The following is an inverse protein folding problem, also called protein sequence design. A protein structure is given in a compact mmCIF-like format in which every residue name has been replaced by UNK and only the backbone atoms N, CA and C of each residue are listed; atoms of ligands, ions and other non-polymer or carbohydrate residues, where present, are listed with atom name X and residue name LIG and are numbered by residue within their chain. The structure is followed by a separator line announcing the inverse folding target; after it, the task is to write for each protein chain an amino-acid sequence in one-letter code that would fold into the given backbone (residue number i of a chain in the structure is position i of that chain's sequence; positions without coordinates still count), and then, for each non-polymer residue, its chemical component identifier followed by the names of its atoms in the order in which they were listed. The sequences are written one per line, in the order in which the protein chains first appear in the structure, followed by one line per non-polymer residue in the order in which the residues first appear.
data_IF_488510867492
#
_entry.id   IF_488510867492
#
_cell.length_a   1.000
_cell.length_b   1.000
_cell.length_c   1.000
_cell.angle_alpha   90.00
_cell.angle_beta   90.00
_cell.angle_gamma   90.00
#
_symmetry.space_group_name_H-M   'P 1'
#
loop_
_entity.id
_entity.type
_entity.pdbx_description
1 polymer ?
#
# COMPACT_ATOMS: atom_id res chain seq x y z
N UNK A 1 2.56 21.58 -26.67
CA UNK A 1 1.90 21.95 -25.00
C UNK A 1 2.13 22.71 -24.22
N UNK A 2 1.86 23.80 -23.96
CA UNK A 2 2.71 24.43 -22.57
C UNK A 2 2.24 23.88 -21.49
N UNK A 3 3.25 24.18 -20.11
CA UNK A 3 3.27 23.35 -19.08
C UNK A 3 1.64 23.56 -18.61
N UNK A 4 0.78 24.81 -18.55
CA UNK A 4 -0.47 24.69 -18.09
C UNK A 4 -1.21 23.15 -18.73
N UNK A 5 -1.04 23.32 -19.74
CA UNK A 5 -1.93 21.86 -20.42
C UNK A 5 -1.02 20.46 -20.60
N UNK A 6 -0.21 20.57 -19.75
CA UNK A 6 0.45 19.17 -19.30
C UNK A 6 -0.45 19.20 -18.24
N UNK A 7 -0.52 20.31 -17.05
CA UNK A 7 -0.72 20.07 -16.21
C UNK A 7 -2.75 19.75 -15.89
N UNK A 8 -3.33 19.87 -16.88
CA UNK A 8 -4.62 19.18 -17.46
C UNK A 8 -4.55 17.92 -16.99
N UNK A 9 -3.41 17.19 -17.32
CA UNK A 9 -3.03 15.57 -17.78
C UNK A 9 -2.94 15.20 -16.01
N UNK A 10 -2.70 15.55 -15.34
CA UNK A 10 -1.97 14.82 -14.34
C UNK A 10 -2.88 14.57 -13.21
N UNK A 11 -3.05 13.18 -13.26
CA UNK A 11 -4.14 12.48 -12.78
C UNK A 11 -4.11 12.31 -11.15
N UNK A 12 -4.97 11.67 -10.47
CA UNK A 12 -4.24 10.74 -8.69
C UNK A 12 -3.28 9.51 -9.18
N UNK A 13 -3.56 8.84 -10.41
CA UNK A 13 -2.59 8.01 -9.95
C UNK A 13 -1.29 8.12 -10.59
N UNK A 14 -1.02 9.53 -10.55
CA UNK A 14 0.78 9.68 -10.33
C UNK A 14 0.96 9.79 -8.51
N UNK A 15 0.12 9.62 -7.75
CA UNK A 15 0.76 9.39 -6.38
C UNK A 15 0.72 7.83 -6.01
N UNK A 16 0.98 6.79 -7.14
CA UNK A 16 1.06 5.59 -6.67
C UNK A 16 2.88 5.58 -6.95
N UNK A 17 3.41 6.40 -7.43
CA UNK A 17 4.82 6.77 -7.13
C UNK A 17 5.33 6.92 -5.94
N UNK A 18 4.72 8.18 -5.26
CA UNK A 18 5.03 8.63 -3.83
C UNK A 18 4.53 7.20 -2.86
N UNK A 19 3.42 6.63 -2.92
CA UNK A 19 3.15 5.53 -2.43
C UNK A 19 4.16 3.99 -2.34
N UNK A 20 4.45 4.39 -3.46
CA UNK A 20 5.77 3.40 -4.15
C UNK A 20 6.95 3.65 -3.38
N UNK A 21 7.29 4.99 -3.38
CA UNK A 21 8.78 5.54 -3.18
C UNK A 21 8.54 5.57 -1.16
N UNK A 22 7.62 5.99 -0.63
CA UNK A 22 7.50 5.54 0.73
C UNK A 22 7.62 4.12 0.92
N UNK A 23 6.47 3.17 0.12
CA UNK A 23 7.23 1.93 0.25
C UNK A 23 8.82 1.46 0.46
N UNK A 24 9.52 2.01 -0.63
CA UNK A 24 10.94 1.43 -0.43
C UNK A 24 11.47 1.95 1.23
N UNK A 25 11.09 3.55 1.43
CA UNK A 25 11.63 3.39 2.67
C UNK A 25 11.48 2.95 3.93
N UNK A 26 10.08 2.38 3.51
CA UNK A 26 9.50 1.47 4.40
C UNK A 26 10.20 0.15 5.07
N UNK A 27 10.49 -0.66 3.49
CA UNK A 27 10.89 -1.76 3.77
C UNK A 27 12.86 -2.06 3.83
N UNK A 28 13.78 -0.56 3.68
CA UNK A 28 14.64 -0.48 4.15
C UNK A 28 14.46 -0.10 5.82
N UNK A 29 14.00 -0.02 6.13
CA UNK A 29 13.29 0.52 8.00
C UNK A 29 13.08 -1.17 8.44
N UNK A 30 13.04 -1.99 7.87
CA UNK A 30 12.45 -3.36 8.45
C UNK A 30 13.82 -4.43 7.97
N UNK A 31 14.16 -4.25 6.75
CA UNK A 31 15.29 -5.56 6.52
C UNK A 31 16.67 -5.62 7.65
N UNK A 32 16.55 -7.44 7.62
CA UNK A 32 17.16 -7.77 8.88
C UNK A 32 18.77 -7.68 8.79
N UNK A 33 19.30 -7.91 7.27
CA UNK A 33 20.42 -7.94 7.06
C UNK A 33 20.91 -6.29 6.86
N UNK A 34 20.94 -5.61 8.04
CA UNK A 34 21.53 -4.19 7.95
C UNK A 34 23.26 -3.79 7.90
N UNK A 35 23.42 -2.52 7.45
CA UNK A 35 24.90 -1.90 7.25
C UNK A 35 24.72 -0.43 7.67
N UNK A 36 25.67 -0.03 7.87
CA UNK A 36 26.19 1.07 8.92
C UNK A 36 25.21 2.58 7.71
N UNK A 37 25.59 2.58 6.68
CA UNK A 37 24.34 3.25 5.94
C UNK A 37 22.98 3.32 5.43
N UNK A 38 22.53 1.97 6.14
CA UNK A 38 21.23 1.61 5.70
C UNK A 38 20.26 2.64 6.05
N UNK A 39 20.39 3.00 7.46
CA UNK A 39 19.55 4.60 8.06
C UNK A 39 19.45 5.63 7.47
N UNK A 40 20.67 5.85 6.96
CA UNK A 40 20.48 7.38 6.08
C UNK A 40 20.42 7.42 4.84
N UNK A 41 20.36 5.97 3.89
CA UNK A 41 19.07 6.11 2.86
C UNK A 41 17.99 5.85 3.16
N UNK A 42 17.65 5.05 4.21
CA UNK A 42 16.39 5.41 4.64
C UNK A 42 15.51 6.67 4.86
N UNK A 43 16.81 7.50 5.68
CA UNK A 43 16.00 9.01 5.94
C UNK A 43 16.33 9.95 4.83
N UNK A 44 17.30 9.82 3.90
CA UNK A 44 17.62 10.30 2.93
C UNK A 44 15.62 10.04 1.83
N UNK A 45 15.66 8.58 1.32
CA UNK A 45 14.44 8.58 1.01
C UNK A 45 13.27 8.99 1.54
N UNK A 46 12.72 9.01 2.79
CA UNK A 46 12.20 9.83 3.59
C UNK A 46 11.72 10.83 3.14
N UNK A 47 12.80 11.92 3.22
CA UNK A 47 13.17 13.57 2.80
C UNK A 47 12.23 13.29 1.61
N UNK A 48 12.92 12.43 0.64
CA UNK A 48 12.44 12.34 -0.89
C UNK A 48 11.03 12.06 -1.15
N UNK A 49 10.45 11.31 -0.35
CA UNK A 49 9.16 11.28 -0.61
C UNK A 49 8.33 12.34 -0.07
N UNK A 50 8.63 12.72 1.20
CA UNK A 50 7.94 14.13 1.15
C UNK A 50 7.55 15.02 0.52
N UNK A 51 9.13 15.51 -0.25
CA UNK A 51 9.26 16.50 -0.83
C UNK A 51 7.94 15.79 -2.16
N UNK A 52 8.59 14.66 -2.71
CA UNK A 52 7.78 14.34 -3.94
C UNK A 52 6.38 14.47 -4.06
N UNK A 53 5.54 14.29 -2.65
CA UNK A 53 4.40 14.02 -2.15
C UNK A 53 3.63 15.26 -2.23
N UNK A 54 4.78 16.97 -1.65
CA UNK A 54 4.10 17.85 -1.46
C UNK A 54 3.99 18.46 -2.66
N UNK A 55 4.93 18.42 -3.54
CA UNK A 55 5.12 18.59 -5.01
C UNK A 55 3.95 17.75 -6.06
N UNK A 56 3.73 16.90 -5.60
CA UNK A 56 2.38 16.08 -6.37
C UNK A 56 0.86 16.46 -5.71
N UNK A 57 0.65 17.25 -4.06
CA UNK A 57 -0.12 17.93 -4.32
C UNK A 57 -0.04 19.27 -4.84
N UNK A 58 0.89 19.75 -4.45
CA UNK A 58 0.88 21.00 -5.64
C UNK A 58 0.35 21.36 -7.03
N UNK A 59 0.93 20.33 -7.32
CA UNK A 59 0.56 20.32 -9.31
C UNK A 59 -0.96 19.81 -9.03
N UNK A 60 -1.65 18.68 -8.38
CA UNK A 60 -3.13 18.26 -8.60
C UNK A 60 -3.61 19.71 -8.14
N UNK A 61 -3.34 20.47 -7.11
CA UNK A 61 -3.84 21.43 -6.57
C UNK A 61 -3.89 22.34 -7.40
N UNK A 62 -2.67 22.97 -8.12
CA UNK A 62 -2.59 23.76 -9.62
C UNK A 62 -3.70 23.06 -10.95
N UNK A 63 -4.22 21.65 -10.74
CA UNK A 63 -4.94 21.38 -11.73
C UNK A 63 -6.16 21.78 -11.17
N UNK A 64 -6.51 21.61 -10.28
CA UNK A 64 -7.95 21.81 -9.57
C UNK A 64 -8.67 23.17 -9.14
N UNK A 65 -7.40 23.98 -9.19
CA UNK A 65 -7.11 25.62 -9.23
C UNK A 65 -7.77 26.48 -10.86
N UNK A 66 -6.83 25.59 -12.10
CA UNK A 66 -6.67 26.38 -13.29
C UNK A 66 -8.18 25.48 -14.13
N UNK A 67 -8.32 23.99 -13.55
CA UNK A 67 -9.36 23.60 -13.82
C UNK A 67 -10.53 22.91 -13.12
N UNK A 68 -11.60 23.81 -12.41
CA UNK A 68 -11.79 23.46 -11.31
C UNK A 68 -13.30 22.35 -11.51
N UNK A 69 -13.67 22.34 -12.76
CA UNK A 69 -14.51 21.17 -13.94
C UNK A 69 -13.64 19.77 -13.34
N UNK A 70 -12.75 19.75 -13.05
CA UNK A 70 -11.78 18.52 -13.61
C UNK A 70 -12.27 17.63 -12.36
N UNK A 71 -12.07 18.44 -11.14
CA UNK A 71 -12.47 17.68 -9.80
C UNK A 71 -13.11 16.64 -9.65
N UNK A 72 -14.74 17.30 -10.36
CA UNK A 72 -15.56 15.83 -10.23
C UNK A 72 -15.51 15.42 -11.67
N UNK A 73 -15.05 15.66 -12.29
CA UNK A 73 -14.67 14.55 -13.88
C UNK A 73 -13.72 13.50 -12.91
N UNK A 74 -12.83 13.75 -12.43
CA UNK A 74 -11.65 12.86 -11.77
C UNK A 74 -11.93 11.86 -10.89
N UNK A 75 -12.93 12.58 -9.65
CA UNK A 75 -13.75 12.00 -8.77
C UNK A 75 -14.87 10.71 -8.93
N UNK A 76 -15.04 10.79 -10.29
CA UNK A 76 -16.47 11.03 -10.84
C UNK A 76 -16.21 9.68 -12.26
N UNK A 77 -14.88 9.87 -12.56
CA UNK A 77 -14.18 8.80 -13.52
C UNK A 77 -14.15 7.62 -13.68
N UNK A 78 -14.54 6.49 -13.99
CA UNK A 78 -14.85 5.15 -13.60
C UNK A 78 -13.42 4.52 -13.52
N UNK A 79 -12.01 5.32 -14.27
CA UNK A 79 -10.43 4.65 -14.23
C UNK A 79 -9.99 5.54 -13.37
N UNK A 80 -9.93 6.49 -13.50
CA UNK A 80 -9.06 7.69 -12.71
C UNK A 80 -10.01 7.78 -10.90
N UNK A 81 -11.24 7.54 -10.75
CA UNK A 81 -11.57 7.45 -9.36
C UNK A 81 -10.94 6.02 -8.86
N UNK A 82 -10.78 5.24 -9.18
CA UNK A 82 -10.43 3.92 -8.66
C UNK A 82 -8.84 4.40 -7.74
N UNK A 83 -8.03 5.18 -8.59
CA UNK A 83 -6.65 6.01 -7.95
C UNK A 83 -6.65 6.67 -6.94
N UNK A 84 -7.57 7.24 -6.52
CA UNK A 84 -8.09 8.12 -5.45
C UNK A 84 -7.55 7.58 -4.40
N UNK A 85 -7.54 6.80 -3.67
CA UNK A 85 -7.08 5.76 -2.69
C UNK A 85 -5.50 5.91 -2.40
N UNK A 86 -4.84 6.05 -3.98
CA UNK A 86 -3.50 5.93 -3.92
C UNK A 86 -2.28 7.30 -3.33
N UNK A 87 -3.24 8.88 -3.03
CA UNK A 87 -3.19 9.85 -2.26
C UNK A 87 -3.55 9.46 -0.95
N UNK A 88 -4.56 8.41 -0.02
CA UNK A 88 -4.38 8.23 1.19
C UNK A 88 -3.11 7.08 1.92
N UNK A 89 -2.89 6.33 0.48
CA UNK A 89 -2.07 5.43 1.08
C UNK A 89 -0.78 6.31 1.16
N UNK A 90 -0.13 7.08 0.09
CA UNK A 90 1.42 8.05 0.28
C UNK A 90 0.87 8.25 1.79
N UNK A 91 -0.14 8.66 1.66
CA UNK A 91 -0.42 9.91 3.71
C UNK A 91 0.48 8.48 4.52
N UNK A 92 -0.51 7.70 4.30
CA UNK A 92 -0.32 6.24 5.31
C UNK A 92 1.72 5.82 5.24
N UNK A 93 1.96 5.96 4.11
CA UNK A 93 3.09 5.38 3.78
C UNK A 93 4.32 6.32 4.48
N UNK A 94 3.96 7.61 4.58
CA UNK A 94 4.75 8.81 5.45
C UNK A 94 4.48 8.72 6.60
N UNK A 95 3.32 8.32 7.20
CA UNK A 95 3.15 7.95 8.61
C UNK A 95 3.98 7.19 9.11
N UNK A 96 3.46 5.87 8.33
CA UNK A 96 4.56 4.70 8.54
C UNK A 96 6.56 5.03 8.63
N UNK A 97 6.82 5.59 7.86
CA UNK A 97 8.14 6.33 7.89
C UNK A 97 8.72 7.46 9.05
N UNK A 98 7.44 8.09 9.48
CA UNK A 98 7.51 9.34 10.69
C UNK A 98 8.24 7.93 11.24
N UNK A 99 7.15 7.20 11.65
CA UNK A 99 7.32 6.27 12.85
C UNK A 99 8.71 5.95 13.08
N UNK A 100 9.55 5.38 11.81
CA UNK A 100 10.43 4.53 11.77
C UNK A 100 11.47 5.59 12.06
N UNK A 101 11.78 6.47 11.09
CA UNK A 101 12.74 7.30 10.98
C UNK A 101 12.76 8.53 11.80
N UNK A 102 11.85 9.11 12.58
CA UNK A 102 11.37 10.33 13.50
C UNK A 102 11.01 10.10 14.71
N UNK A 103 10.50 8.88 15.20
CA UNK A 103 10.26 8.60 16.88
C UNK A 103 11.19 7.44 16.90
N UNK A 104 11.70 7.85 18.65
CA UNK A 104 11.73 8.71 19.29
C UNK A 104 12.69 9.90 19.18
N UNK A 105 13.53 10.11 17.65
CA UNK A 105 14.30 10.83 17.66
C UNK A 105 13.68 12.64 17.68
N UNK A 106 12.72 12.64 17.13
CA UNK A 106 12.74 14.60 17.08
C UNK A 106 11.87 14.38 18.64
N UNK A 107 11.38 13.68 19.30
CA UNK A 107 10.84 13.93 20.87
C UNK A 107 9.17 13.51 21.13
N UNK A 108 8.74 13.43 22.51
CA UNK A 108 7.78 12.71 22.91
C UNK A 108 6.55 14.04 21.78
N UNK A 109 6.69 14.63 21.61
CA UNK A 109 5.28 15.40 21.08
C UNK A 109 4.84 14.30 19.85
N UNK A 110 5.94 13.46 19.08
CA UNK A 110 5.80 13.39 18.03
C UNK A 110 4.96 11.81 18.11
N UNK A 111 5.27 11.25 19.79
CA UNK A 111 4.33 9.88 19.76
C UNK A 111 2.93 10.59 20.12
N UNK A 112 2.16 11.63 20.15
CA UNK A 112 1.09 12.04 20.11
C UNK A 112 0.31 12.69 19.22
N UNK A 113 1.16 12.87 18.65
CA UNK A 113 0.96 14.08 17.12
C UNK A 113 0.60 12.39 15.75
N UNK A 114 1.73 11.29 16.26
CA UNK A 114 1.43 10.27 15.43
C UNK A 114 -0.21 9.83 15.85
N UNK A 115 -0.53 9.53 17.41
CA UNK A 115 -1.89 9.06 17.66
C UNK A 115 -3.23 10.10 17.38
N UNK A 116 -2.90 11.02 17.48
CA UNK A 116 -4.30 11.78 16.54
C UNK A 116 -3.71 11.81 15.07
N UNK A 117 -2.97 11.80 14.13
CA UNK A 117 -3.10 11.53 13.04
C UNK A 117 -3.71 10.02 12.15
N UNK A 118 -2.86 8.70 13.52
CA UNK A 118 -3.68 7.91 13.08
C UNK A 118 -5.68 7.73 13.00
N UNK A 119 -6.21 8.28 14.08
CA UNK A 119 -7.57 8.61 13.71
C UNK A 119 -7.91 8.91 13.30
N UNK A 120 -7.33 10.64 13.12
CA UNK A 120 -7.44 11.60 11.69
C UNK A 120 -7.76 10.39 10.61
N UNK A 121 -6.42 9.69 10.30
CA UNK A 121 -6.36 8.86 9.26
C UNK A 121 -7.61 7.74 8.89
N UNK A 122 -7.82 7.02 10.30
CA UNK A 122 -8.21 6.08 10.08
C UNK A 122 -10.26 6.75 9.85
N UNK A 123 -10.62 7.51 10.47
CA UNK A 123 -12.26 8.54 9.99
C UNK A 123 -12.25 8.63 8.55
N UNK A 124 -10.98 9.72 8.37
CA UNK A 124 -10.92 9.76 6.90
C UNK A 124 -11.07 8.70 5.69
N UNK A 125 -10.40 8.00 5.84
CA UNK A 125 -10.13 6.75 5.10
C UNK A 125 -11.32 5.83 4.89
N UNK A 126 -11.95 5.69 6.11
CA UNK A 126 -13.09 4.57 6.54
C UNK A 126 -14.44 5.70 5.24
N UNK A 127 -14.36 6.77 5.51
CA UNK A 127 -15.55 7.92 4.85
C UNK A 127 -14.98 7.58 3.63
N UNK A 128 -14.09 7.89 2.88
CA UNK A 128 -13.61 7.66 1.94
C UNK A 128 -13.91 6.27 1.52
N UNK A 129 -13.71 5.08 1.83
CA UNK A 129 -13.74 3.62 1.60
C UNK A 129 -15.25 3.53 1.00
N UNK A 130 -16.35 3.99 1.97
CA UNK A 130 -17.67 4.00 1.76
C UNK A 130 -18.62 4.94 1.03
N UNK A 131 -17.35 6.06 0.75
CA UNK A 131 -18.22 7.00 -0.18
C UNK A 131 -17.56 6.46 -1.86
N UNK A 132 -16.42 6.40 -1.62
CA UNK A 132 -16.21 5.21 -3.01
C UNK A 132 -16.90 4.35 -3.57
N UNK A 133 -17.11 3.17 -2.89
CA UNK A 133 -17.79 2.00 -3.24
C UNK A 133 -18.97 2.38 -3.49
N UNK A 134 -20.03 3.35 -2.62
CA UNK A 134 -21.48 3.64 -2.73
C UNK A 134 -21.11 4.70 -4.24
N UNK A 135 -20.13 5.45 -4.76
CA UNK A 135 -19.84 6.08 -6.06
C UNK A 135 -19.99 4.74 -7.22
N UNK A 136 -19.23 3.75 -6.95
CA UNK A 136 -19.07 2.76 -8.02
C UNK A 136 -20.42 1.71 -7.77
N UNK A 137 -21.06 1.77 -6.86
CA UNK A 137 -22.57 0.89 -6.93
C UNK A 137 -23.54 1.68 -7.54
N UNK A 138 -23.50 2.89 -7.24
CA UNK A 138 -24.63 4.00 -8.19
C UNK A 138 -24.17 4.51 -9.79
N UNK A 139 -22.91 5.15 -9.71
CA UNK A 139 -22.42 5.41 -11.11
C UNK A 139 -22.05 4.46 -12.36
N UNK A 140 -21.45 5.26 -13.28
CA UNK A 140 -21.19 4.42 -14.31
C UNK A 140 -21.25 2.85 -14.41
N UNK A 141 -21.87 1.92 -14.89
CA UNK A 141 -21.59 0.28 -14.55
C UNK A 141 -20.52 -0.15 -15.03
N UNK A 142 -19.84 -0.74 -14.12
CA UNK A 142 -18.36 -1.35 -13.78
C UNK A 142 -18.50 -2.51 -14.81
N UNK A 143 -18.24 -3.04 -16.02
CA UNK A 143 -18.28 -4.40 -16.81
C UNK A 143 -17.13 -4.77 -16.04
N UNK A 144 -17.92 -6.69 -16.07
CA UNK A 144 -16.30 -7.91 -15.76
C UNK A 144 -14.82 -8.09 -16.41
N UNK A 145 -15.83 -7.69 -17.75
CA UNK A 145 -14.50 -7.84 -18.53
C UNK A 145 -13.23 -6.60 -18.15
N UNK A 146 -14.18 -5.49 -18.17
CA UNK A 146 -12.76 -4.28 -17.41
C UNK A 146 -12.54 -4.73 -15.52
N UNK A 147 -12.87 -5.49 -15.00
CA UNK A 147 -12.43 -6.33 -13.97
C UNK A 147 -11.24 -6.15 -13.92
N UNK A 148 -10.27 -5.26 -12.75
CA UNK A 148 -8.45 -5.30 -12.65
C UNK A 148 -8.41 -4.98 -11.21
N UNK A 149 -7.65 -5.46 -10.64
CA UNK A 149 -7.69 -5.63 -9.16
C UNK A 149 -7.37 -4.18 -8.44
N UNK A 150 -7.32 -2.91 -9.69
CA UNK A 150 -7.42 -1.76 -9.32
C UNK A 150 -9.05 -1.63 -8.12
N UNK A 151 -9.75 -2.65 -8.43
CA UNK A 151 -11.39 -2.09 -7.75
C UNK A 151 -11.51 -2.66 -6.53
N UNK A 152 -9.85 -2.92 -5.53
CA UNK A 152 -9.76 -3.35 -4.37
C UNK A 152 -9.40 -1.80 -3.85
N UNK A 153 -8.28 -1.18 -4.40
CA UNK A 153 -7.67 0.32 -4.33
C UNK A 153 -8.82 1.44 -2.94
N UNK A 154 -10.27 1.21 -3.43
CA UNK A 154 -10.86 2.23 -2.46
C UNK A 154 -11.10 1.60 -0.67
N UNK A 155 -11.04 0.07 -0.51
CA UNK A 155 -11.09 -0.32 0.65
C UNK A 155 -9.19 -0.20 1.17
N UNK A 156 -8.33 0.55 0.48
CA UNK A 156 -7.21 0.00 1.06
C UNK A 156 -6.46 0.46 1.84
N UNK A 157 -6.39 1.93 1.63
CA UNK A 157 -6.43 3.34 2.56
C UNK A 157 -6.77 2.40 4.35
N UNK A 158 -7.71 2.42 4.60
CA UNK A 158 -8.52 2.10 5.30
C UNK A 158 -7.90 0.66 6.39
N UNK A 159 -7.51 -0.30 4.96
CA UNK A 159 -7.17 -1.89 5.84
C UNK A 159 -5.43 -1.39 6.49
N UNK A 160 -4.50 -0.08 5.69
CA UNK A 160 -3.51 0.41 6.09
C UNK A 160 -2.86 0.77 7.53
N UNK A 161 -4.76 1.14 8.37
CA UNK A 161 -4.64 1.11 9.34
C UNK A 161 -4.27 -0.08 10.64
N UNK A 162 -3.98 -1.13 9.64
CA UNK A 162 -3.48 -2.32 10.62
C UNK A 162 -2.24 -2.37 10.59
N UNK A 163 -1.72 -1.65 9.50
CA UNK A 163 0.19 -1.79 9.74
C UNK A 163 0.64 -0.73 10.44
N UNK A 164 -0.10 0.64 10.28
CA UNK A 164 0.51 1.46 10.87
C UNK A 164 0.13 1.19 12.46
N UNK A 165 -1.11 0.68 12.83
CA UNK A 165 -0.93 0.09 13.95
C UNK A 165 0.09 -0.63 14.96
N UNK A 166 0.76 -1.85 13.83
CA UNK A 166 1.67 -2.55 13.90
C UNK A 166 2.82 -1.91 14.10
N UNK A 167 3.38 -0.70 13.87
CA UNK A 167 4.55 0.31 13.54
C UNK A 167 4.49 1.01 14.95
N UNK A 168 3.07 1.52 15.76
CA UNK A 168 2.88 2.30 16.52
C UNK A 168 3.10 1.89 17.94
N UNK A 169 2.47 0.62 18.09
CA UNK A 169 1.69 -0.16 18.98
C UNK A 169 2.79 0.35 20.28
N UNK A 170 4.18 -0.50 20.40
CA UNK A 170 5.39 -0.51 21.08
C UNK A 170 5.74 1.38 21.42
N UNK A 171 5.61 2.26 20.50
CA UNK A 171 5.75 3.69 21.01
C UNK A 171 4.58 4.43 21.91
N UNK A 172 3.78 4.12 22.03
CA UNK A 172 2.54 4.49 22.69
C UNK A 172 2.26 3.93 24.22
N UNK A 173 2.15 4.78 25.07
CA UNK A 173 1.34 4.45 26.29
C UNK A 173 0.13 3.27 26.71
N UNK A 174 0.21 2.45 27.37
CA UNK A 174 -0.64 1.08 27.25
C UNK A 174 -2.06 1.75 26.92
N UNK A 175 -2.54 2.51 27.75
CA UNK A 175 -4.27 2.83 27.69
C UNK A 175 -4.40 3.46 26.09
N UNK A 176 -3.51 3.52 25.29
CA UNK A 176 -3.56 4.63 24.02
C UNK A 176 -3.23 3.46 23.07
N UNK A 177 -2.00 2.44 23.08
CA UNK A 177 -1.30 1.74 22.49
C UNK A 177 -2.82 0.23 21.63
N UNK A 178 -3.04 0.04 23.15
CA UNK A 178 -4.70 -1.00 23.14
C UNK A 178 -5.76 -0.25 21.74
N UNK A 179 -6.36 0.43 22.13
CA UNK A 179 -7.44 1.05 21.42
C UNK A 179 -6.65 1.33 19.70
N UNK A 180 -5.46 1.40 19.97
CA UNK A 180 -5.19 1.82 18.20
C UNK A 180 -4.94 0.24 17.62
N UNK A 181 -4.43 -0.93 18.48
CA UNK A 181 -3.95 -2.10 17.66
C UNK A 181 -5.25 -2.81 17.93
N UNK A 182 -6.33 -2.43 18.59
CA UNK A 182 -7.75 -3.21 18.16
C UNK A 182 -8.27 -2.56 17.16
N UNK A 183 -8.46 -1.00 16.83
CA UNK A 183 -8.96 -0.71 15.25
C UNK A 183 -7.38 -0.98 14.52
N UNK A 184 -6.78 -1.04 14.62
CA UNK A 184 -5.70 -1.61 13.36
C UNK A 184 -6.04 -2.97 13.19
N UNK A 185 -6.47 -4.21 14.25
CA UNK A 185 -6.95 -5.62 14.36
C UNK A 185 -8.26 -5.27 13.03
N UNK A 186 -9.36 -4.38 13.54
CA UNK A 186 -10.54 -4.12 12.87
C UNK A 186 -10.76 -3.68 11.69
N UNK A 187 -9.63 -2.81 11.40
CA UNK A 187 -9.74 -2.24 9.90
C UNK A 187 -9.02 -3.02 8.81
N UNK A 188 -8.04 -3.60 9.42
CA UNK A 188 -7.29 -4.78 8.42
C UNK A 188 -8.04 -5.81 8.22
N UNK A 189 -9.15 -6.63 8.86
CA UNK A 189 -10.15 -7.36 8.81
C UNK A 189 -11.09 -6.70 7.90
N UNK A 190 -11.57 -6.10 8.05
CA UNK A 190 -12.36 -5.06 7.02
C UNK A 190 -12.04 -5.04 5.61
N UNK A 191 -10.51 -4.62 5.50
CA UNK A 191 -9.64 -4.84 4.08
C UNK A 191 -10.19 -5.99 3.59
N UNK A 192 -9.28 -6.82 3.95
CA UNK A 192 -8.97 -8.37 3.83
C UNK A 192 -10.48 -9.08 3.29
N UNK A 193 -11.90 -8.73 3.71
CA UNK A 193 -12.93 -9.45 3.52
C UNK A 193 -13.24 -8.96 2.42
N UNK A 194 -13.01 -7.25 2.15
CA UNK A 194 -13.56 -6.92 1.11
C UNK A 194 -12.80 -6.96 0.14
N UNK A 195 -11.48 -7.23 0.08
CA UNK A 195 -10.50 -7.69 -1.22
C UNK A 195 -10.65 -9.08 -1.44
N UNK A 196 -11.07 -9.88 -0.53
CA UNK A 196 -11.46 -11.39 -1.15
C UNK A 196 -12.73 -11.53 -1.90
N UNK A 197 -13.84 -10.34 -1.59
CA UNK A 197 -14.45 -10.50 -2.65
C UNK A 197 -14.73 -10.11 -3.60
N UNK A 198 -13.98 -9.27 -4.02
CA UNK A 198 -13.00 -9.11 -5.22
C UNK A 198 -12.39 -10.04 -5.42
N UNK A 199 -11.50 -10.45 -5.19
CA UNK A 199 -10.92 -11.74 -6.22
C UNK A 199 -11.94 -12.92 -6.56
N UNK A 200 -13.07 -13.44 -6.15
CA UNK A 200 -14.01 -13.71 -6.94
C UNK A 200 -14.37 -13.29 -8.04
N UNK A 201 -14.37 -11.68 -8.57
CA UNK A 201 -15.00 -11.00 -9.30
C UNK A 201 -13.73 -11.34 -10.18
N UNK A 202 -12.43 -10.91 -9.96
CA UNK A 202 -11.41 -11.28 -10.64
C UNK A 202 -10.69 -12.29 -11.44
N UNK A 203 -10.89 -13.91 -10.16
CA UNK A 203 -10.76 -15.11 -10.62
C UNK A 203 -11.90 -15.05 -11.94
N UNK A 204 -13.16 -14.46 -11.62
CA UNK A 204 -13.80 -14.96 -12.81
C UNK A 204 -13.35 -14.51 -13.70
N UNK A 205 -13.19 -12.85 -14.06
CA UNK A 205 -12.44 -12.39 -15.06
C UNK A 205 -11.43 -12.91 -15.89
N UNK A 206 -10.36 -13.16 -14.65
CA UNK A 206 -9.22 -14.27 -15.75
C UNK A 206 -9.59 -15.20 -16.30
N UNK A 207 -10.76 -16.46 -15.71
CA UNK A 207 -10.93 -17.47 -16.31
C UNK A 207 -12.03 -17.00 -17.57
N UNK A 208 -12.84 -16.15 -17.66
CA UNK A 208 -13.49 -15.94 -18.71
C UNK A 208 -13.24 -15.06 -19.69
N UNK A 209 -12.40 -13.81 -19.92
CA UNK A 209 -12.36 -13.10 -20.88
C UNK A 209 -10.08 -12.77 -20.73
N UNK A 210 -9.73 -13.93 -20.51
CA UNK A 210 -8.47 -14.27 -20.35
C UNK A 210 -7.87 -12.52 -19.52
N UNK A 211 -6.47 -12.78 -20.00
CA UNK A 211 -5.68 -11.53 -19.44
C UNK A 211 -5.63 -10.57 -19.51
N UNK A 212 -5.83 -9.13 -18.40
CA UNK A 212 -5.54 -7.77 -19.25
C UNK A 212 -4.48 -7.29 -20.46
N UNK A 213 -4.94 -6.60 -20.89
CA UNK A 213 -3.82 -5.73 -22.04
C UNK A 213 -2.43 -5.88 -21.61
N UNK A 214 -1.42 -6.19 -22.24
CA UNK A 214 -0.10 -5.95 -21.79
C UNK A 214 0.15 -4.93 -20.70
N UNK A 215 0.01 -3.62 -21.23
CA UNK A 215 0.00 -2.60 -20.29
C UNK A 215 -0.67 -2.46 -18.62
N UNK A 216 -2.02 -3.12 -19.11
CA UNK A 216 -2.18 -3.14 -17.94
C UNK A 216 -2.36 -4.29 -16.72
N UNK A 217 -1.33 -5.49 -17.05
CA UNK A 217 -0.61 -6.45 -16.49
C UNK A 217 -0.02 -5.84 -15.21
N UNK A 218 0.69 -5.10 -15.07
CA UNK A 218 1.27 -4.69 -13.92
C UNK A 218 0.37 -4.57 -12.77
N UNK A 219 -0.63 -3.64 -13.06
CA UNK A 219 -1.81 -3.80 -12.09
C UNK A 219 -2.13 -5.33 -11.43
N UNK A 220 -2.00 -5.91 -12.00
CA UNK A 220 -2.20 -7.42 -11.77
C UNK A 220 -1.41 -7.62 -10.05
N UNK A 221 -0.36 -7.16 -10.11
CA UNK A 221 0.43 -7.21 -8.49
C UNK A 221 -0.64 -6.37 -7.26
N UNK A 222 -1.26 -5.56 -7.48
CA UNK A 222 -2.23 -5.01 -6.66
C UNK A 222 -2.84 -6.04 -5.72
N UNK A 223 -3.35 -7.61 -6.21
CA UNK A 223 -3.60 -8.85 -5.78
C UNK A 223 -2.74 -9.17 -4.48
N UNK A 224 -1.57 -9.02 -4.97
CA UNK A 224 -0.47 -9.46 -3.81
C UNK A 224 -0.52 -8.65 -2.19
N UNK A 225 -1.15 -7.44 -2.73
CA UNK A 225 -1.03 -6.40 -1.30
C UNK A 225 -1.86 -7.12 -0.20
N UNK A 226 -3.18 -7.43 -0.23
CA UNK A 226 -4.37 -7.65 0.88
C UNK A 226 -3.73 -8.87 1.41
N UNK A 227 -3.57 -10.11 1.19
CA UNK A 227 -2.87 -11.05 1.79
C UNK A 227 -1.94 -11.03 2.58
N UNK A 228 -0.54 -9.82 1.98
CA UNK A 228 0.74 -9.47 2.04
C UNK A 228 0.44 -8.93 3.98
N UNK A 229 0.01 -7.55 3.27
CA UNK A 229 -0.13 -6.38 4.22
C UNK A 229 -1.23 -7.02 5.89
N UNK A 230 -2.16 -7.95 5.57
CA UNK A 230 -2.88 -8.27 6.40
C UNK A 230 -1.63 -9.00 7.29
N UNK A 231 -0.94 -10.53 6.50
CA UNK A 231 0.31 -11.32 7.46
C UNK A 231 0.82 -10.61 8.40
N UNK A 232 1.84 -8.94 7.50
CA UNK A 232 2.33 -8.10 8.35
C UNK A 232 1.58 -7.81 9.28
N UNK A 233 0.44 -7.11 9.18
CA UNK A 233 -0.33 -6.06 10.14
C UNK A 233 -0.54 -7.24 11.65
N UNK A 234 -1.03 -8.51 11.39
CA UNK A 234 -1.23 -9.09 12.44
C UNK A 234 0.00 -9.83 13.24
N UNK A 235 0.98 -10.07 12.76
CA UNK A 235 2.48 -10.21 12.98
C UNK A 235 2.62 -8.94 13.82
N UNK A 236 2.61 -7.78 13.53
CA UNK A 236 3.47 -6.50 14.21
C UNK A 236 2.22 -6.26 15.44
N UNK A 237 1.18 -6.22 15.12
CA UNK A 237 0.57 -6.33 16.23
C UNK A 237 0.14 -6.84 17.57
N UNK A 238 0.24 -8.68 16.84
CA UNK A 238 0.74 -9.32 18.25
C UNK A 238 1.94 -9.40 18.75
N UNK A 239 3.18 -8.50 18.48
CA UNK A 239 4.60 -8.54 18.70
C UNK A 239 4.65 -7.38 19.78
N UNK A 240 3.51 -6.49 19.66
CA UNK A 240 3.40 -5.22 20.63
C UNK A 240 2.37 -5.58 21.83
N UNK A 241 1.74 -6.64 21.62
CA UNK A 241 0.39 -6.81 22.41
C UNK A 241 1.27 -7.34 23.94
N UNK A 242 2.72 -7.95 24.00
CA UNK A 242 3.24 -8.38 25.29
C UNK A 242 3.38 -6.98 26.15
N UNK A 243 3.68 -5.80 25.69
CA UNK A 243 4.31 -4.71 25.72
C UNK A 243 3.07 -4.10 26.85
N UNK A 244 2.09 -4.67 26.03
CA UNK A 244 0.88 -3.21 26.24
C UNK A 244 -0.37 -4.45 27.45
N UNK A 245 -0.06 -5.13 27.15
CA UNK A 245 -1.04 -6.18 27.75
C UNK A 245 -0.82 -6.35 29.29
N UNK A 246 0.62 -5.82 30.04
CA UNK A 246 0.43 -5.85 30.91
C UNK A 246 0.06 -5.95 32.22
N UNK A 247 -0.52 -7.00 33.09
CA UNK A 247 -0.82 -6.96 34.65
C UNK A 247 -2.38 -6.30 34.81
N UNK A 248 -2.99 -5.77 33.83
CA UNK A 248 -4.87 -5.59 34.29
C UNK A 248 -5.28 -5.80 32.76
N UNK A 249 -5.78 -6.57 31.94
CA UNK A 249 -6.49 -7.14 31.28
C UNK A 249 -8.26 -8.21 31.54
N UNK A 250 -9.37 -7.14 31.57
CA UNK A 250 -10.38 -7.19 31.94
C UNK A 250 -11.22 -8.62 30.41
N UNK A 251 -10.48 -9.34 29.87
CA UNK A 251 -11.28 -9.82 28.77
C UNK A 251 -11.90 -11.17 29.29
N UNK A 252 -13.26 -11.03 30.07
CA UNK A 252 -14.68 -11.52 30.06
C UNK A 252 -13.70 -13.39 30.12
N UNK A 253 -13.73 -13.93 31.29
CA UNK A 253 -14.02 -15.32 31.28
C UNK A 253 -12.22 -15.98 31.15
N UNK A 254 -11.04 -15.09 30.98
CA UNK A 254 -10.48 -15.73 30.91
C UNK A 254 -9.20 -15.86 32.04
N UNK A 255 -9.08 -16.82 32.73
CA UNK A 255 -8.57 -17.54 33.64
C UNK A 255 -7.01 -17.51 33.59
N UNK A 256 -6.25 -17.22 33.17
CA UNK A 256 -5.11 -17.31 32.56
C UNK A 256 -4.43 -16.25 31.24
N UNK A 257 -4.74 -14.84 32.30
CA UNK A 257 -4.24 -13.70 31.49
C UNK A 257 -2.78 -13.63 30.67
N UNK A 258 -2.18 -14.21 31.42
CA UNK A 258 -0.34 -14.09 31.05
C UNK A 258 -0.18 -15.24 29.80
N UNK A 259 -1.43 -15.93 29.10
CA UNK A 259 -1.31 -16.29 27.82
C UNK A 259 -1.51 -15.75 26.87
N UNK A 260 -2.46 -14.51 26.67
CA UNK A 260 -2.54 -14.01 26.02
C UNK A 260 -2.07 -13.81 24.93
N UNK A 261 -0.80 -12.92 24.97
CA UNK A 261 -0.05 -12.29 24.43
C UNK A 261 0.43 -13.72 23.59
N UNK A 262 0.90 -14.74 24.19
CA UNK A 262 1.38 -15.94 23.02
C UNK A 262 0.36 -16.45 22.43
N UNK A 263 -0.68 -16.95 22.92
CA UNK A 263 -1.42 -17.32 21.65
C UNK A 263 -1.86 -15.99 20.81
N UNK A 264 -2.16 -14.89 20.75
CA UNK A 264 -1.95 -14.33 20.09
C UNK A 264 -0.90 -13.88 18.73
N UNK A 265 0.17 -14.04 19.38
CA UNK A 265 1.38 -14.65 18.45
C UNK A 265 1.47 -15.67 17.70
N UNK A 266 1.19 -16.97 17.97
CA UNK A 266 0.84 -18.03 17.78
C UNK A 266 -0.07 -17.92 16.64
N UNK A 267 -1.42 -17.52 16.32
CA UNK A 267 -2.51 -17.30 15.96
C UNK A 267 -2.00 -16.17 14.65
N UNK A 268 -1.43 -15.15 15.10
CA UNK A 268 -1.00 -14.39 14.27
C UNK A 268 0.38 -14.83 13.17
N UNK A 269 1.06 -15.33 13.77
CA UNK A 269 2.03 -16.48 12.77
C UNK A 269 1.58 -17.38 11.92
N UNK A 270 0.24 -18.75 12.18
CA UNK A 270 -0.20 -19.51 11.66
C UNK A 270 -1.31 -18.51 10.50
N UNK A 271 -1.54 -17.34 10.79
CA UNK A 271 -2.47 -16.92 9.35
C UNK A 271 -1.31 -15.99 8.46
N UNK A 272 -0.71 -15.65 9.14
CA UNK A 272 0.44 -14.84 8.40
C UNK A 272 1.12 -15.50 7.14
N UNK A 273 1.35 -17.05 7.47
CA UNK A 273 2.01 -17.97 6.78
C UNK A 273 0.65 -18.86 5.75
N UNK A 274 -0.04 -18.71 6.18
CA UNK A 274 -1.29 -18.98 4.98
C UNK A 274 -1.82 -18.39 4.46
N UNK A 275 -1.53 -16.66 4.71
CA UNK A 275 -1.86 -15.41 3.40
C UNK A 275 -0.93 -15.86 2.77
N UNK A 276 0.69 -15.61 3.60
CA UNK A 276 1.67 -15.65 2.71
C UNK A 276 1.60 -16.11 1.08
N UNK A 277 1.48 -17.18 1.09
CA UNK A 277 0.94 -18.85 0.15
C UNK A 277 -0.05 -17.85 -0.97
N UNK A 278 -0.91 -17.75 -0.44
CA UNK A 278 -1.90 -16.70 -1.67
C UNK A 278 -1.46 -15.40 -2.05
N UNK A 279 -0.39 -14.82 -0.93
CA UNK A 279 -0.26 -13.43 -1.92
C UNK A 279 1.39 -14.23 -2.90
N UNK A 280 1.89 -15.09 -2.81
CA UNK A 280 2.92 -15.60 -3.91
C UNK A 280 2.50 -16.49 -4.83
N UNK A 281 1.16 -16.85 -4.70
CA UNK A 281 0.60 -17.17 -5.59
C UNK A 281 0.33 -16.09 -6.67
N UNK A 282 -0.42 -15.39 -6.40
CA UNK A 282 -1.16 -13.96 -6.87
C UNK A 282 0.41 -13.00 -7.71
N UNK A 283 1.62 -13.47 -6.95
CA UNK A 283 2.79 -12.18 -7.40
C UNK A 283 3.00 -13.33 -8.49
N UNK A 284 3.50 -14.67 -8.62
CA UNK A 284 3.38 -15.69 -9.34
C UNK A 284 2.83 -15.28 -10.63
N UNK A 285 0.77 -15.61 -10.60
CA UNK A 285 0.45 -15.43 -11.90
C UNK A 285 0.50 -13.88 -12.40
N UNK A 286 0.93 -12.45 -11.77
CA UNK A 286 1.43 -11.42 -12.14
C UNK A 286 2.71 -10.98 -13.06
N UNK A 287 3.48 -11.61 -12.35
CA UNK A 287 5.00 -12.11 -13.16
C UNK A 287 4.87 -12.69 -14.19
N UNK A 288 4.23 -14.08 -14.21
CA UNK A 288 4.06 -15.08 -15.57
C UNK A 288 3.51 -13.64 -16.38
N UNK A 289 2.50 -13.09 -16.49
CA UNK A 289 1.56 -12.31 -17.21
C UNK A 289 2.14 -11.84 -17.53
N UNK A 290 2.73 -10.56 -17.00
CA UNK A 290 3.68 -9.12 -17.10
C UNK A 290 4.81 -9.98 -18.04
N UNK A 291 5.69 -10.57 -17.86
CA UNK A 291 7.14 -11.67 -18.54
C UNK A 291 5.99 -11.77 -20.30
N UNK A 292 4.86 -12.58 -20.02
CA UNK A 292 4.37 -13.03 -21.28
C UNK A 292 3.66 -11.87 -22.39
N UNK A 293 3.58 -10.82 -21.31
CA UNK A 293 3.31 -8.74 -22.05
C UNK A 293 4.65 -8.57 -22.43
N UNK A 294 5.55 -8.53 -21.94
CA UNK A 294 7.04 -8.10 -22.62
C UNK A 294 7.26 -8.72 -23.54
N UNK A 295 7.03 -10.15 -23.97
CA UNK A 295 7.78 -10.91 -24.65
C UNK A 295 6.27 -10.97 -25.90
N UNK A 296 5.43 -10.35 -25.44
CA UNK A 296 4.53 -9.93 -26.78
C UNK A 296 4.89 -9.43 -28.03
N UNK A 297 4.08 -9.73 -29.22
CA UNK A 297 4.10 -8.67 -30.27
C UNK A 297 3.98 -7.22 -29.86
N UNK A 298 2.90 -6.81 -29.68
CA UNK A 298 2.86 -5.60 -28.77
C UNK A 298 3.50 -5.17 -28.15
N UNK A 299 4.62 -5.82 -27.50
CA UNK A 299 5.33 -5.19 -26.30
C UNK A 299 4.80 -4.56 -24.89
N UNK A 300 4.91 -3.40 -23.82
CA UNK A 300 4.68 -2.81 -23.23
C UNK A 300 5.12 -1.31 -23.64
N UNK A 301 4.17 -0.73 -22.75
CA UNK A 301 4.19 0.89 -22.53
C UNK A 301 4.19 1.30 -21.43
N UNK A 302 4.72 1.96 -20.77
CA UNK A 302 4.72 2.74 -19.86
C UNK A 302 3.45 3.46 -19.18
N UNK A 303 2.97 3.02 -18.00
CA UNK A 303 1.76 3.60 -17.46
C UNK A 303 1.96 3.43 -16.13
N UNK A 304 1.14 4.58 -15.16
CA UNK A 304 1.34 4.68 -14.19
C UNK A 304 0.73 3.43 -13.07
N UNK A 305 0.34 2.89 -13.84
CA UNK A 305 0.16 1.33 -13.02
C UNK A 305 1.42 0.34 -13.17
N UNK A 306 2.62 0.90 -13.30
CA UNK A 306 3.96 0.45 -13.34
C UNK A 306 4.50 0.27 -11.85
N UNK A 307 4.11 1.20 -11.23
CA UNK A 307 4.04 1.23 -9.80
C UNK A 307 4.14 0.09 -8.80
N UNK A 308 2.75 -0.62 -9.93
CA UNK A 308 2.09 -1.44 -9.07
C UNK A 308 3.38 -3.02 -9.11
N UNK A 309 4.58 -2.49 -9.59
CA UNK A 309 5.62 -3.19 -9.33
C UNK A 309 6.02 -3.57 -8.66
N UNK A 310 6.19 -2.14 -7.78
CA UNK A 310 6.97 -1.85 -6.13
C UNK A 310 6.18 -1.89 -4.90
N UNK A 311 5.26 -1.47 -4.90
CA UNK A 311 3.97 -1.18 -3.49
C UNK A 311 3.49 -2.31 -2.94
N UNK A 312 2.44 -3.11 -3.88
CA UNK A 312 2.23 -4.63 -3.17
C UNK A 312 3.57 -5.64 -2.92
N UNK A 313 4.56 -5.44 -3.58
CA UNK A 313 5.45 -6.41 -3.20
C UNK A 313 6.43 -5.97 -1.94
N UNK A 314 6.15 -4.77 -1.55
CA UNK A 314 6.66 -3.65 -0.37
C UNK A 314 5.91 -4.84 0.56
N UNK A 315 4.78 -4.86 0.98
CA UNK A 315 4.22 -5.59 2.11
C UNK A 315 4.40 -7.34 2.07
N UNK A 316 4.69 -7.99 0.57
CA UNK A 316 5.37 -9.37 0.49
C UNK A 316 5.99 -9.41 1.16
N UNK A 317 7.20 -8.50 0.97
CA UNK A 317 8.30 -8.54 1.30
C UNK A 317 8.85 -8.67 2.99
N UNK A 318 8.18 -7.79 3.22
CA UNK A 318 8.06 -7.22 4.72
C UNK A 318 7.31 -8.32 5.15
N UNK A 319 6.07 -8.53 4.91
CA UNK A 319 5.79 -9.85 5.52
C UNK A 319 6.30 -11.38 5.82
N UNK A 320 7.39 -10.98 4.42
CA UNK A 320 8.38 -12.56 4.39
C UNK A 320 9.62 -12.11 5.49
N UNK A 321 9.64 -11.05 5.89
CA UNK A 321 11.16 -10.70 6.93
C UNK A 321 10.22 -10.42 8.14
N UNK A 322 9.23 -10.84 8.37
CA UNK A 322 8.21 -10.82 9.74
C UNK A 322 8.08 -12.16 9.88
N UNK A 323 7.67 -12.75 8.97
CA UNK A 323 7.75 -14.62 9.09
C UNK A 323 9.07 -14.66 9.26
N UNK A 324 9.90 -14.64 8.74
CA UNK A 324 11.03 -14.93 9.40
C UNK A 324 11.80 -14.39 10.67
N UNK A 325 11.40 -13.58 11.19
CA UNK A 325 11.96 -13.51 12.32
C UNK A 325 10.85 -14.12 13.33
N UNK A 326 9.93 -14.11 13.07
CA UNK A 326 8.89 -14.74 13.81
C UNK A 326 9.09 -16.75 14.45
N UNK A 327 9.96 -17.03 13.37
CA UNK A 327 9.98 -18.67 12.98
C UNK A 327 11.91 -18.39 13.50
N UNK A 328 12.06 -17.59 14.15
CA UNK A 328 13.66 -17.23 13.89
C UNK A 328 14.55 -17.94 12.72
N UNK A 329 14.17 -17.97 11.65
CA UNK A 329 14.71 -18.49 10.59
C UNK A 329 15.35 -17.54 9.99
N UNK A 330 17.11 -18.08 9.56
CA UNK A 330 17.80 -17.02 9.66
C UNK A 330 17.41 -17.04 7.57
N UNK A 331 17.10 -18.11 7.31
CA UNK A 331 17.10 -18.51 5.62
C UNK A 331 15.94 -17.79 5.12
N UNK A 332 15.26 -17.58 6.13
CA UNK A 332 13.57 -16.65 5.27
C UNK A 332 14.01 -15.29 5.95
N UNK A 333 14.85 -14.99 6.45
CA UNK A 333 15.52 -13.76 6.61
C UNK A 333 16.21 -13.08 5.52
N UNK A 334 17.17 -14.36 4.96
CA UNK A 334 18.03 -13.77 3.73
C UNK A 334 17.36 -13.59 2.72
N UNK A 335 16.09 -14.50 2.23
CA UNK A 335 15.13 -14.23 1.58
C UNK A 335 14.39 -12.83 0.99
N UNK A 336 13.81 -12.56 2.75
CA UNK A 336 14.04 -11.25 3.02
C UNK A 336 14.40 -9.78 2.66
N UNK A 337 15.98 -10.32 2.74
CA UNK A 337 16.82 -9.09 2.19
C UNK A 337 17.20 -9.25 0.68
N UNK A 338 16.86 -10.38 0.12
CA UNK A 338 17.05 -10.31 -1.12
C UNK A 338 16.04 -9.93 -2.14
N UNK A 339 14.66 -10.43 -1.37
CA UNK A 339 13.34 -9.48 -1.84
C UNK A 339 13.54 -8.04 -1.86
N UNK A 340 14.38 -7.62 -0.83
CA UNK A 340 14.72 -6.01 -0.76
C UNK A 340 15.37 -5.55 -1.70
N UNK A 341 16.43 -6.14 -1.65
CA UNK A 341 17.30 -5.52 -3.09
C UNK A 341 16.80 -5.70 -4.47
N UNK A 342 15.65 -6.94 -4.58
CA UNK A 342 15.08 -6.43 -5.71
C UNK A 342 14.05 -5.50 -5.70
N UNK A 343 13.33 -5.55 -4.61
CA UNK A 343 12.32 -3.85 -4.57
C UNK A 343 13.53 -2.82 -5.46
N UNK A 344 14.09 -2.73 -4.47
CA UNK A 344 15.33 -1.25 -4.88
C UNK A 344 15.24 -1.03 -6.35
N UNK A 345 16.22 -2.67 -7.00
CA UNK A 345 16.40 -2.22 -8.22
C UNK A 345 15.20 -2.23 -9.14
N UNK A 346 13.27 -2.58 -8.88
CA UNK A 346 12.58 -2.25 -9.20
C UNK A 346 12.18 -0.99 -9.10
N UNK A 347 12.06 -0.73 -8.23
CA UNK A 347 11.90 0.97 -7.54
C UNK A 347 12.79 2.27 -8.70
N UNK A 348 14.34 2.05 -8.99
CA UNK A 348 14.90 2.55 -9.32
C UNK A 348 14.33 2.30 -10.95
N UNK A 349 14.46 1.11 -11.64
CA UNK A 349 14.16 0.81 -12.83
C UNK A 349 12.54 1.76 -13.44
N UNK A 350 11.45 1.32 -12.40
CA UNK A 350 10.17 2.19 -12.35
C UNK A 350 10.19 3.77 -12.78
N UNK A 351 11.21 4.21 -11.72
CA UNK A 351 11.43 5.65 -11.66
C UNK A 351 12.22 6.05 -12.92
N UNK A 352 13.22 5.58 -13.04
CA UNK A 352 13.69 5.76 -14.67
C UNK A 352 12.95 5.67 -15.90
N UNK A 353 11.92 4.25 -16.11
CA UNK A 353 10.83 4.56 -17.17
C UNK A 353 10.01 5.80 -17.18
N UNK A 354 9.41 5.84 -15.91
CA UNK A 354 8.96 7.21 -15.63
C UNK A 354 8.69 8.11 -15.99
N UNK A 355 10.51 9.10 -15.71
CA UNK A 355 11.12 10.00 -15.94
C UNK A 355 11.47 9.76 -17.60
N UNK A 356 11.63 9.10 -18.29
CA UNK A 356 11.56 8.56 -19.70
C UNK A 356 10.32 8.73 -20.39
N UNK A 357 9.38 8.48 -19.79
CA UNK A 357 8.15 8.25 -20.42
C UNK A 357 6.91 9.84 -20.28
N UNK A 358 7.80 10.64 -18.97
CA UNK A 358 7.25 12.21 -19.14
C UNK A 358 7.80 12.66 -20.11
N UNK A 359 9.34 12.57 -20.52
CA UNK A 359 10.25 13.30 -21.49
C UNK A 359 10.00 12.81 -23.31
N UNK A 360 9.60 11.49 -23.31
CA UNK A 360 8.73 11.15 -24.49
C UNK A 360 7.40 11.56 -24.93
N UNK A 361 6.64 11.92 -23.79
CA UNK A 361 5.41 12.47 -24.03
C UNK A 361 4.59 11.42 -23.94
N UNK A 362 4.78 10.58 -23.69
CA UNK A 362 3.82 8.84 -23.33
C UNK A 362 2.93 8.93 -21.94
N UNK A 363 3.64 9.80 -21.19
CA UNK A 363 2.56 10.60 -19.83
C UNK A 363 2.63 11.85 -20.05
N UNK A 364 1.27 12.56 -19.07
CA UNK A 364 1.23 13.60 -19.00
C UNK A 364 1.15 14.43 -19.96
N UNK A 365 -0.16 14.02 -21.05
CA UNK A 365 -0.21 14.23 -22.30
C UNK A 365 -1.44 13.69 -23.15
N UNK A 366 -2.49 14.51 -23.78
CA UNK A 366 -3.40 14.16 -24.35
C UNK A 366 -3.97 12.86 -24.45
N UNK A 367 -4.51 12.16 -23.93
CA UNK A 367 -5.15 10.67 -25.00
C UNK A 367 -4.05 9.68 -23.86
N UNK A 368 -3.32 10.15 -22.96
CA UNK A 368 -2.03 8.70 -23.24
C UNK A 368 -2.54 7.83 -21.05
N UNK A 369 -2.89 9.23 -20.53
CA UNK A 369 -3.31 9.09 -18.63
C UNK A 369 -4.38 8.35 -18.60
N UNK A 370 -4.74 8.43 -17.51
CA UNK A 370 -6.33 7.75 -16.59
C UNK A 370 -7.77 8.87 -17.28
N UNK A 371 -7.39 9.76 -17.45
CA UNK A 371 -8.09 11.12 -17.65
C UNK A 371 -7.76 11.05 -19.70
N UNK A 372 -7.66 10.18 -20.43
CA UNK A 372 -7.63 9.80 -22.04
C UNK A 372 -8.95 10.36 -22.50
N UNK A 373 -10.39 10.44 -22.15
CA UNK A 373 -11.53 10.26 -22.82
C UNK A 373 -12.31 11.69 -21.84
N UNK A 374 -11.02 12.55 -21.36
CA UNK A 374 -11.42 13.87 -21.00
C UNK A 374 -11.34 15.28 -21.81
#
# INVERSE_FOLDING_TARGET
MSIRDRIHHFTLAWFTCTMSTGGIGLVLGQTPHRFRGLNTIGDIIFIFDLVLFICFCAIIATRFTLFPRTIKKSLSHPTESLFFPTFWISIVNILSQIQIYGVPKCGPWLVVTMRVLFWMYAACTFCVAVGQYFFLFTGKPLTIQSMTPAWILPIFPIMLCGTLASLMGSSQPPDYGLPILVAGITFQGLGILIATFMYGAYLRRLMTDGLPSPNTRPGMFIAVGPPSFTGLALLGISANLRLIYPAYSTISNITHPEVIADVFRIIALSAAVFLWATAFWFFSIALVSVIHGASSKEGMSFHLVWWAFVFPNVGFTICTIKIGEALMSEGVKWVGSVMTVLLVVVWLFVGCAHVRAVWKREILWPGKDEDHDQ
#
